data_IF_118934600583
#
_entry.id   IF_118934600583
#
_cell.length_a   1.000
_cell.length_b   1.000
_cell.length_c   1.000
_cell.angle_alpha   90.00
_cell.angle_beta   90.00
_cell.angle_gamma   90.00
#
_symmetry.space_group_name_H-M   'P 1'
#
loop_
_entity.id
_entity.type
_entity.pdbx_description
1 polymer ?
#
# COMPACT_ATOMS: atom_id res chain seq x y z
N UNK A 1 -9.88 4.57 2.17
CA UNK A 1 -10.03 4.99 0.89
C UNK A 1 -10.83 3.75 -0.05
N UNK A 2 -11.63 4.53 -0.87
CA UNK A 2 -12.76 3.60 -1.43
C UNK A 2 -12.31 2.42 -2.11
N UNK A 3 -12.74 1.36 -2.67
CA UNK A 3 -11.86 0.30 -3.32
C UNK A 3 -12.88 -0.03 -4.61
N UNK A 4 -12.78 0.39 -5.77
CA UNK A 4 -13.04 0.48 -6.88
C UNK A 4 -12.20 -1.28 -8.20
N UNK A 5 -13.04 -2.56 -7.84
CA UNK A 5 -12.94 -3.34 -8.95
C UNK A 5 -13.49 -2.72 -10.56
N UNK A 6 -12.85 -3.20 -11.63
CA UNK A 6 -13.06 -3.26 -12.78
C UNK A 6 -12.95 -4.64 -13.31
N UNK A 7 -13.94 -5.67 -12.99
CA UNK A 7 -13.67 -7.09 -13.17
C UNK A 7 -13.88 -7.51 -14.72
N UNK A 8 -12.90 -8.22 -14.77
CA UNK A 8 -12.79 -9.24 -16.49
C UNK A 8 -11.68 -10.34 -16.28
N UNK A 9 -12.65 -11.57 -15.58
CA UNK A 9 -11.65 -12.24 -15.28
C UNK A 9 -12.30 -13.86 -15.48
N UNK A 10 -11.55 -14.53 -16.25
CA UNK A 10 -11.84 -16.15 -16.36
C UNK A 10 -11.72 -16.97 -14.81
N UNK A 11 -11.22 -16.50 -13.93
CA UNK A 11 -10.88 -17.65 -13.06
C UNK A 11 -10.14 -18.05 -12.41
N UNK A 12 -9.90 -18.96 -12.09
CA UNK A 12 -8.42 -19.60 -11.44
C UNK A 12 -7.66 -19.91 -12.78
N UNK A 13 -6.47 -19.61 -13.06
CA UNK A 13 -5.62 -20.47 -13.78
C UNK A 13 -5.48 -22.44 -13.57
N UNK A 14 -6.12 -23.22 -13.77
CA UNK A 14 -5.82 -24.28 -13.67
C UNK A 14 -5.46 -25.19 -13.29
N UNK A 15 -4.33 -24.81 -14.35
CA UNK A 15 -2.67 -25.74 -14.03
C UNK A 15 -2.33 -25.54 -13.15
N UNK A 16 -2.59 -24.38 -12.54
CA UNK A 16 -1.32 -23.71 -11.32
C UNK A 16 -2.57 -23.49 -10.06
N UNK A 17 -3.68 -24.11 -9.85
CA UNK A 17 -5.05 -23.96 -9.20
C UNK A 17 -4.62 -24.41 -7.80
N UNK A 18 -3.37 -25.19 -7.39
CA UNK A 18 -2.83 -25.77 -5.96
C UNK A 18 -2.27 -24.02 -5.26
N UNK A 19 -1.36 -23.23 -6.10
CA UNK A 19 -1.04 -22.36 -5.63
C UNK A 19 -1.47 -21.11 -5.71
N UNK A 20 -2.88 -20.99 -6.11
CA UNK A 20 -4.37 -19.78 -6.29
C UNK A 20 -5.01 -20.17 -4.74
N UNK A 21 -5.86 -21.00 -5.22
CA UNK A 21 -7.23 -21.56 -4.86
C UNK A 21 -7.09 -22.00 -3.30
N UNK A 22 -6.15 -22.68 -2.59
CA UNK A 22 -6.37 -23.32 -1.49
C UNK A 22 -5.09 -22.62 -0.43
N UNK A 23 -5.32 -22.43 0.71
CA UNK A 23 -4.85 -21.70 2.02
C UNK A 23 -5.04 -21.05 2.48
N UNK A 24 -4.62 -20.25 3.58
CA UNK A 24 -4.96 -19.31 4.51
C UNK A 24 -4.91 -17.46 3.35
N UNK A 25 -4.29 -17.55 2.26
CA UNK A 25 -3.74 -16.34 1.70
C UNK A 25 -4.31 -16.65 0.14
N UNK A 26 -4.84 -17.99 -0.02
CA UNK A 26 -5.58 -18.35 -1.32
C UNK A 26 -6.98 -17.29 -2.26
N UNK A 27 -6.99 -17.89 -2.81
CA UNK A 27 -8.17 -17.43 -3.37
C UNK A 27 -9.55 -16.26 -2.82
N UNK A 28 -10.18 -17.61 -1.72
CA UNK A 28 -11.11 -16.78 -0.69
C UNK A 28 -10.84 -16.22 -0.23
N UNK A 29 -9.36 -15.19 0.26
CA UNK A 29 -8.99 -14.76 1.50
C UNK A 29 -9.07 -13.22 0.93
N UNK A 30 -9.55 -13.20 -0.15
CA UNK A 30 -10.36 -11.53 -1.25
C UNK A 30 -11.62 -11.09 -0.35
N UNK A 31 -12.35 -12.57 -0.22
CA UNK A 31 -13.76 -12.22 0.00
C UNK A 31 -13.91 -12.04 1.51
N UNK A 32 -13.00 -12.12 2.18
CA UNK A 32 -12.92 -12.22 3.95
C UNK A 32 -12.21 -10.75 3.86
N UNK A 33 -11.48 -10.25 3.39
CA UNK A 33 -10.99 -8.94 3.61
C UNK A 33 -12.33 -8.07 2.91
N UNK A 34 -12.70 -8.04 1.82
CA UNK A 34 -13.93 -7.69 0.97
C UNK A 34 -14.97 -7.39 2.48
N UNK A 35 -15.51 -8.87 2.82
CA UNK A 35 -16.66 -8.81 4.14
C UNK A 35 -16.14 -7.84 5.26
N UNK A 36 -14.72 -7.88 5.59
CA UNK A 36 -14.51 -6.82 6.60
C UNK A 36 -14.50 -5.64 6.31
N UNK A 37 -13.54 -5.44 5.56
CA UNK A 37 -14.04 -3.71 4.85
C UNK A 37 -15.23 -3.37 4.82
N UNK A 38 -15.81 -3.74 4.03
CA UNK A 38 -17.09 -3.19 3.88
C UNK A 38 -18.42 -3.19 4.97
N UNK A 39 -18.29 -4.29 6.03
CA UNK A 39 -18.82 -4.55 6.89
C UNK A 39 -18.69 -3.84 8.48
N UNK A 40 -17.30 -3.92 8.82
CA UNK A 40 -16.47 -3.43 9.88
C UNK A 40 -16.21 -2.47 9.99
N UNK A 41 -15.20 -1.92 8.54
CA UNK A 41 -14.42 -0.83 8.45
C UNK A 41 -14.83 0.43 7.72
N UNK A 42 -16.27 -0.16 7.71
CA UNK A 42 -17.28 1.22 6.31
C UNK A 42 -16.17 1.47 5.12
N UNK A 43 -15.63 0.71 4.84
CA UNK A 43 -14.72 1.17 3.54
C UNK A 43 -15.53 0.66 2.29
N UNK A 44 -16.38 2.17 1.50
CA UNK A 44 -16.67 1.95 0.15
C UNK A 44 -16.42 0.87 -1.07
N UNK A 45 -17.14 -0.03 -1.21
CA UNK A 45 -16.49 -0.57 -2.37
C UNK A 45 -17.59 -0.93 -3.69
N UNK A 46 -17.20 -0.68 -4.75
CA UNK A 46 -18.10 -0.28 -6.17
C UNK A 46 -17.19 -1.37 -7.14
N UNK A 47 -18.55 -1.77 -7.70
CA UNK A 47 -17.07 -3.05 -8.73
C UNK A 47 -18.41 -2.78 -10.40
N UNK A 48 -17.69 -3.01 -11.47
CA UNK A 48 -18.17 -2.62 -12.71
C UNK A 48 -17.55 -4.08 -13.26
N UNK A 49 -18.47 -4.78 -13.70
CA UNK A 49 -18.14 -6.32 -14.74
C UNK A 49 -18.11 -5.51 -15.85
N UNK A 50 -16.98 -5.99 -16.85
CA UNK A 50 -16.85 -5.42 -18.04
C UNK A 50 -16.40 -6.69 -18.77
N UNK A 51 -16.45 -8.19 -18.33
CA UNK A 51 -16.17 -9.03 -19.38
C UNK A 51 -16.53 -10.52 -18.31
N UNK A 52 -16.02 -11.96 -18.51
CA UNK A 52 -16.14 -12.34 -17.88
C UNK A 52 -15.85 -12.49 -16.23
N UNK A 53 -16.64 -12.91 -15.30
CA UNK A 53 -16.66 -13.03 -14.01
C UNK A 53 -16.95 -14.32 -13.62
N UNK A 54 -16.18 -15.36 -13.33
CA UNK A 54 -16.85 -16.54 -13.54
C UNK A 54 -16.35 -17.28 -11.81
N UNK A 55 -17.26 -18.17 -11.38
CA UNK A 55 -16.90 -19.02 -10.26
C UNK A 55 -16.59 -17.96 -9.14
N UNK A 56 -15.25 -18.92 -8.46
CA UNK A 56 -14.66 -17.15 -7.28
C UNK A 56 -14.92 -16.10 -7.64
N UNK A 57 -14.56 -15.68 -8.97
CA UNK A 57 -14.56 -14.31 -9.52
C UNK A 57 -15.67 -14.09 -9.50
N UNK A 58 -17.33 -14.02 -9.24
CA UNK A 58 -18.22 -13.84 -8.99
C UNK A 58 -18.29 -13.50 -7.50
N UNK A 59 -17.79 -14.11 -6.66
CA UNK A 59 -17.99 -13.54 -5.14
C UNK A 59 -17.10 -11.95 -4.56
N UNK A 60 -16.26 -11.19 -6.10
CA UNK A 60 -15.79 -10.39 -5.67
C UNK A 60 -16.92 -9.16 -6.43
N UNK A 61 -17.49 -9.09 -7.02
CA UNK A 61 -18.13 -7.83 -7.28
C UNK A 61 -19.76 -8.10 -6.18
N UNK A 62 -19.94 -9.42 -6.20
CA UNK A 62 -21.15 -9.72 -5.30
C UNK A 62 -20.76 -9.44 -4.06
N UNK A 63 -19.90 -8.89 -3.54
CA UNK A 63 -19.02 -8.36 -2.09
C UNK A 63 -18.98 -6.71 -2.02
N UNK A 64 -19.34 -6.37 -3.21
CA UNK A 64 -19.07 -4.87 -3.19
C UNK A 64 -20.73 -4.15 -2.89
N UNK A 65 -21.01 -3.08 -2.59
CA UNK A 65 -21.55 -2.36 -2.05
C UNK A 65 -22.78 -1.99 -3.39
N UNK A 66 -22.41 -1.60 -4.48
CA UNK A 66 -22.86 -1.75 -5.98
C UNK A 66 -22.35 -2.44 -7.01
N UNK A 67 -22.81 -2.73 -7.86
CA UNK A 67 -22.05 -3.72 -8.90
C UNK A 67 -22.87 -2.73 -10.41
N UNK A 68 -22.40 -2.44 -11.36
CA UNK A 68 -22.61 -2.04 -12.70
C UNK A 68 -21.92 -3.13 -13.40
N UNK A 69 -22.91 -3.68 -14.18
CA UNK A 69 -22.61 -4.58 -15.69
C UNK A 69 -22.79 -4.36 -16.93
N UNK A 70 -21.81 -5.19 -17.68
CA UNK A 70 -22.03 -4.02 -19.24
C UNK A 70 -22.70 -4.72 -20.00
N UNK A 71 -23.59 -4.67 -20.57
CA UNK A 71 -25.02 -5.31 -21.96
C UNK A 71 -23.96 -6.19 -22.59
N UNK A 72 -23.81 -7.34 -22.83
CA UNK A 72 -23.71 -7.97 -24.16
C UNK A 72 -21.93 -8.23 -24.21
N UNK A 73 -21.59 -8.03 -23.14
CA UNK A 73 -19.98 -8.38 -22.62
C UNK A 73 -19.98 -8.71 -21.61
N UNK A 74 -20.53 -8.44 -20.09
CA UNK A 74 -20.30 -9.25 -18.97
C UNK A 74 -21.29 -10.45 -19.20
N UNK A 75 -20.69 -11.23 -17.98
CA UNK A 75 -20.90 -12.02 -17.89
C UNK A 75 -20.52 -12.86 -16.33
N UNK A 76 -21.47 -12.85 -15.27
CA UNK A 76 -21.51 -13.22 -14.32
C UNK A 76 -21.89 -14.41 -14.09
N UNK A 77 -21.09 -15.32 -13.03
CA UNK A 77 -21.60 -16.88 -12.26
C UNK A 77 -21.01 -17.60 -11.64
N UNK A 78 -21.77 -18.50 -11.25
CA UNK A 78 -20.53 -19.61 -10.48
C UNK A 78 -19.97 -20.65 -11.06
N UNK A 79 -21.20 -20.54 -12.49
CA UNK A 79 -20.39 -21.94 -13.44
C UNK A 79 -20.93 -20.72 -14.73
N UNK A 80 -20.12 -21.36 -16.18
CA UNK A 80 -20.29 -21.06 -17.26
C UNK A 80 -21.39 -21.91 -18.02
N UNK A 81 -22.16 -21.31 -18.42
CA UNK A 81 -22.62 -22.91 -19.65
C UNK A 81 -22.47 -24.06 -20.12
N UNK A 82 -21.13 -24.25 -20.35
CA UNK A 82 -20.83 -25.72 -20.24
C UNK A 82 -20.92 -26.50 -19.25
N UNK A 83 -20.75 -25.30 -17.84
CA UNK A 83 -21.03 -26.42 -17.24
C UNK A 83 -22.34 -27.06 -16.13
N UNK A 84 -23.06 -25.79 -16.32
CA UNK A 84 -24.62 -25.73 -16.08
C UNK A 84 -25.11 -26.94 -17.39
N UNK A 85 -25.09 -27.19 -18.68
CA UNK A 85 -25.08 -28.37 -18.85
C UNK A 85 -24.80 -29.55 -19.02
N UNK A 86 -23.19 -29.63 -18.22
CA UNK A 86 -22.39 -30.84 -17.97
C UNK A 86 -22.89 -31.40 -16.77
N UNK A 87 -23.73 -30.33 -15.82
CA UNK A 87 -24.22 -30.89 -14.29
C UNK A 87 -25.73 -31.12 -14.30
N UNK A 88 -26.70 -30.26 -15.13
CA UNK A 88 -27.81 -30.50 -15.08
C UNK A 88 -28.94 -30.71 -16.90
N UNK A 89 -27.62 -31.04 -17.74
CA UNK A 89 -28.32 -30.93 -18.91
C UNK A 89 -29.19 -29.96 -19.71
N UNK A 90 -29.27 -28.88 -18.82
CA UNK A 90 -29.68 -27.58 -19.53
C UNK A 90 -28.88 -27.06 -20.64
N UNK A 91 -29.94 -26.52 -21.43
CA UNK A 91 -28.72 -25.90 -22.52
C UNK A 91 -29.25 -24.51 -22.10
N UNK A 92 -28.47 -22.97 -22.15
CA UNK A 92 -28.86 -21.51 -21.70
C UNK A 92 -27.77 -21.21 -21.91
N UNK A 93 -27.68 -20.31 -22.77
CA UNK A 93 -26.92 -18.88 -23.04
C UNK A 93 -25.84 -18.42 -22.33
N UNK A 94 -25.32 -17.53 -22.52
CA UNK A 94 -24.03 -16.79 -21.32
C UNK A 94 -25.04 -15.68 -20.80
N UNK A 95 -25.98 -15.00 -21.39
CA UNK A 95 -26.40 -13.54 -21.48
C UNK A 95 -27.67 -13.97 -20.93
N UNK A 96 -28.74 -15.24 -20.90
CA UNK A 96 -29.65 -15.69 -19.77
C UNK A 96 -28.97 -16.16 -18.85
N UNK A 97 -27.98 -16.56 -19.01
CA UNK A 97 -27.49 -17.12 -17.89
C UNK A 97 -27.26 -16.67 -16.73
N UNK A 98 -26.57 -15.74 -17.12
CA UNK A 98 -25.46 -14.42 -15.95
C UNK A 98 -25.45 -13.26 -16.90
N UNK A 99 -25.56 -12.71 -17.46
CA UNK A 99 -25.54 -11.54 -18.51
C UNK A 99 -26.11 -10.27 -17.38
N UNK A 100 -25.86 -9.00 -18.08
CA UNK A 100 -26.16 -7.82 -17.54
C UNK A 100 -27.69 -7.89 -17.10
N UNK A 101 -28.86 -8.01 -17.96
CA UNK A 101 -30.19 -7.84 -18.09
C UNK A 101 -30.41 -8.86 -17.10
N UNK A 102 -30.00 -10.72 -17.15
CA UNK A 102 -30.58 -11.64 -15.88
C UNK A 102 -30.03 -10.85 -14.42
N UNK A 103 -28.76 -10.22 -14.28
CA UNK A 103 -28.56 -9.86 -12.82
C UNK A 103 -28.90 -8.49 -12.44
N UNK A 104 -29.89 -7.71 -13.30
CA UNK A 104 -30.11 -6.42 -13.23
C UNK A 104 -31.64 -6.58 -13.13
N UNK A 105 -32.27 -7.71 -13.73
CA UNK A 105 -34.45 -7.41 -14.16
C UNK A 105 -34.42 -8.60 -13.44
N UNK A 106 -33.88 -9.96 -13.10
CA UNK A 106 -34.09 -11.35 -12.54
C UNK A 106 -33.85 -11.07 -11.27
N UNK A 107 -32.39 -11.63 -10.75
CA UNK A 107 -31.75 -11.79 -9.72
C UNK A 107 -31.65 -10.85 -9.07
N UNK A 108 -31.51 -9.51 -9.29
CA UNK A 108 -30.87 -8.26 -8.81
C UNK A 108 -29.40 -8.87 -7.97
N UNK A 109 -28.55 -9.11 -8.41
CA UNK A 109 -27.10 -9.32 -8.13
C UNK A 109 -26.66 -8.43 -8.74
N UNK A 110 -26.76 -7.51 -9.41
CA UNK A 110 -26.34 -6.76 -9.82
C UNK A 110 -27.35 -5.12 -10.10
N UNK A 111 -26.80 -4.02 -9.64
CA UNK A 111 -27.97 -2.63 -9.27
C UNK A 111 -28.18 -1.81 -11.08
N UNK A 112 -26.76 -1.68 -11.39
CA UNK A 112 -26.99 -0.99 -12.75
C UNK A 112 -26.35 -1.67 -14.34
N UNK A 113 -27.19 -1.29 -15.08
CA UNK A 113 -26.75 -2.33 -16.63
C UNK A 113 -26.51 -0.74 -17.30
N UNK A 114 -25.20 -0.87 -18.14
CA UNK A 114 -24.62 0.10 -18.66
C UNK A 114 -24.81 -0.60 -20.17
N UNK A 115 -24.83 0.01 -21.18
CA UNK A 115 -24.63 -0.57 -22.59
C UNK A 115 -23.11 -0.43 -23.36
N UNK A 116 -22.34 0.11 -22.62
CA UNK A 116 -20.39 0.01 -22.93
C UNK A 116 -19.81 0.58 -21.85
N UNK A 117 -18.96 -0.05 -21.95
CA UNK A 117 -17.34 0.01 -20.44
C UNK A 117 -17.54 1.83 -20.60
N UNK A 118 -17.15 2.90 -21.53
CA UNK A 118 -17.17 3.87 -21.04
C UNK A 118 -18.55 4.50 -20.10
N UNK A 119 -19.60 4.13 -20.78
CA UNK A 119 -20.81 4.42 -19.69
C UNK A 119 -20.76 3.78 -18.65
N UNK A 120 -20.55 2.51 -18.22
CA UNK A 120 -20.11 1.90 -17.08
C UNK A 120 -19.21 2.11 -16.61
N UNK A 121 -18.03 2.96 -16.68
CA UNK A 121 -17.22 3.63 -15.85
C UNK A 121 -17.64 5.42 -15.56
N UNK A 122 -18.23 5.78 -16.70
CA UNK A 122 -19.14 6.66 -16.00
C UNK A 122 -20.07 6.94 -14.79
N UNK A 123 -21.12 5.76 -14.79
CA UNK A 123 -21.59 5.07 -13.67
C UNK A 123 -20.62 5.33 -12.46
N UNK A 124 -19.86 4.65 -12.71
CA UNK A 124 -18.94 4.29 -11.21
C UNK A 124 -18.23 5.51 -11.06
N UNK A 125 -18.27 6.51 -11.29
CA UNK A 125 -17.98 7.98 -11.23
C UNK A 125 -18.46 8.70 -10.82
N UNK A 126 -19.65 8.75 -10.91
CA UNK A 126 -21.12 9.46 -10.21
C UNK A 126 -21.05 8.76 -9.23
N UNK A 127 -21.33 7.04 -8.69
CA UNK A 127 -20.82 6.64 -7.65
C UNK A 127 -20.15 7.04 -6.71
N UNK A 128 -18.93 7.00 -7.17
CA UNK A 128 -17.84 7.49 -6.21
C UNK A 128 -17.90 9.21 -6.03
N UNK A 129 -18.38 9.82 -6.65
CA UNK A 129 -18.96 11.69 -6.34
C UNK A 129 -19.56 11.12 -4.96
N UNK A 130 -20.86 10.75 -5.01
CA UNK A 130 -21.90 10.70 -4.23
C UNK A 130 -21.03 9.92 -2.37
N UNK A 131 -19.79 9.52 -2.90
CA UNK A 131 -19.52 9.34 -1.49
C UNK A 131 -18.82 9.96 -0.67
N UNK A 132 -19.23 9.91 1.08
CA UNK A 132 -18.37 11.07 1.72
C UNK A 132 -17.50 11.27 1.30
N UNK A 133 -16.72 12.79 1.04
CA UNK A 133 -15.66 12.95 1.00
C UNK A 133 -15.11 13.43 2.63
N UNK A 134 -13.62 12.74 2.65
CA UNK A 134 -13.44 12.11 4.08
C UNK A 134 -12.92 13.93 3.86
N UNK A 135 -13.15 14.62 5.23
CA UNK A 135 -12.35 15.76 5.74
C UNK A 135 -10.73 15.52 5.74
N UNK A 136 -10.06 15.68 4.81
CA UNK A 136 -8.83 16.40 4.76
C UNK A 136 -8.36 17.31 5.75
N UNK A 137 -6.92 16.68 6.98
CA UNK A 137 -6.70 17.48 7.63
C UNK A 137 -6.12 18.82 7.00
N UNK A 138 -7.04 20.31 7.43
CA UNK A 138 -5.77 21.10 6.72
C UNK A 138 -4.46 21.21 6.73
N UNK A 139 -3.91 20.65 5.75
CA UNK A 139 -1.95 21.03 5.80
C UNK A 139 -1.90 22.55 5.44
N UNK A 140 -1.02 22.86 5.55
CA UNK A 140 0.07 24.43 5.14
C UNK A 140 -0.15 24.17 4.14
N UNK A 141 0.69 25.45 2.97
CA UNK A 141 0.44 25.40 1.59
C UNK A 141 2.03 24.66 1.33
N UNK A 142 1.74 23.67 0.38
CA UNK A 142 2.62 23.03 -0.21
C UNK A 142 3.68 23.54 -0.14
N UNK A 143 5.06 23.44 -0.71
CA UNK A 143 6.21 24.48 -1.01
C UNK A 143 7.10 23.28 -1.81
N UNK A 144 7.38 23.92 -3.31
CA UNK A 144 8.15 22.73 -3.64
C UNK A 144 9.87 22.43 -3.16
N UNK A 145 10.13 21.14 -3.68
CA UNK A 145 11.39 20.60 -3.30
C UNK A 145 12.67 22.03 -3.41
N UNK A 146 13.89 21.99 -2.39
CA UNK A 146 14.60 22.97 -2.40
C UNK A 146 15.11 22.57 -4.09
N UNK A 147 15.26 21.36 -4.59
CA UNK A 147 16.38 21.00 -5.78
C UNK A 147 15.81 20.25 -6.26
N UNK A 148 15.64 20.41 -7.72
CA UNK A 148 14.85 19.33 -8.94
C UNK A 148 15.24 17.60 -8.72
N UNK A 149 13.95 17.64 -8.61
CA UNK A 149 13.91 15.67 -8.48
C UNK A 149 14.57 15.49 -9.15
N UNK A 150 14.90 15.47 -10.29
CA UNK A 150 15.96 14.68 -11.43
C UNK A 150 17.96 14.89 -10.90
N UNK A 151 17.56 15.73 -9.93
CA UNK A 151 19.02 15.37 -9.45
C UNK A 151 19.49 14.21 -8.87
N UNK A 152 18.86 13.28 -8.35
CA UNK A 152 18.43 12.40 -7.78
C UNK A 152 19.10 11.19 -8.63
N UNK A 153 19.58 11.40 -9.39
CA UNK A 153 19.91 10.10 -10.91
C UNK A 153 21.48 10.68 -11.30
N UNK A 154 21.62 11.89 -10.98
CA UNK A 154 23.11 12.07 -10.37
C UNK A 154 23.99 11.76 -9.24
N UNK A 155 23.14 11.91 -7.77
CA UNK A 155 23.13 12.09 -7.06
C UNK A 155 23.35 10.66 -6.37
N UNK A 156 22.88 9.78 -6.64
CA UNK A 156 23.00 8.23 -6.62
C UNK A 156 23.46 7.31 -6.91
N UNK A 157 24.95 6.93 -6.66
CA UNK A 157 25.79 6.00 -7.13
C UNK A 157 25.40 4.65 -7.86
N UNK A 158 26.07 4.25 -8.81
CA UNK A 158 25.70 3.72 -9.69
C UNK A 158 25.97 2.14 -8.89
N UNK A 159 27.31 2.52 -8.05
CA UNK A 159 27.82 1.03 -7.17
C UNK A 159 26.37 1.48 -5.94
N UNK A 160 26.15 0.77 -5.24
CA UNK A 160 25.26 0.62 -3.96
C UNK A 160 26.70 0.74 -2.82
N UNK A 161 27.63 0.32 -2.85
CA UNK A 161 28.68 0.69 -2.34
C UNK A 161 29.73 2.07 -1.88
N UNK A 162 28.73 2.62 -2.52
CA UNK A 162 29.31 3.87 -2.69
C UNK A 162 28.71 4.90 -1.66
N UNK A 163 29.16 6.25 -1.67
CA UNK A 163 28.45 6.76 -0.15
C UNK A 163 27.74 7.90 -1.11
N UNK A 164 26.58 8.65 -0.56
CA UNK A 164 26.20 10.17 -1.53
C UNK A 164 25.53 10.72 -0.08
N UNK A 165 25.52 12.02 -0.24
CA UNK A 165 24.28 12.72 1.00
C UNK A 165 23.39 12.85 0.97
N UNK A 166 22.57 12.22 2.05
CA UNK A 166 20.89 11.76 1.83
C UNK A 166 20.23 12.76 3.15
N UNK A 167 21.17 14.14 2.87
CA UNK A 167 20.36 15.46 3.02
C UNK A 167 20.45 15.87 1.35
N UNK A 168 21.02 15.84 0.97
CA UNK A 168 20.74 16.44 -0.68
C UNK A 168 19.89 15.13 -1.43
N UNK A 169 19.68 14.22 -1.01
CA UNK A 169 18.35 13.47 -0.98
C UNK A 169 17.04 14.03 -0.92
N UNK A 170 17.73 14.22 0.40
CA UNK A 170 15.65 15.19 1.15
C UNK A 170 15.52 16.30 0.77
N UNK A 171 16.46 16.88 0.22
CA UNK A 171 16.24 18.61 -0.15
C UNK A 171 15.30 18.34 -1.63
N UNK A 172 15.52 17.28 -2.56
CA UNK A 172 14.12 16.96 -3.65
C UNK A 172 13.44 16.20 -3.48
N UNK A 173 13.65 15.93 -2.04
CA UNK A 173 12.03 15.11 -1.53
C UNK A 173 10.94 16.17 -0.62
N UNK A 174 11.59 16.80 0.54
CA UNK A 174 10.66 17.17 1.59
C UNK A 174 10.33 18.77 0.85
N UNK A 175 9.22 19.33 1.62
CA UNK A 175 9.18 20.54 1.29
C UNK A 175 9.42 21.68 1.24
N UNK A 176 10.50 22.46 0.23
CA UNK A 176 11.48 23.39 0.50
C UNK A 176 12.99 22.59 1.38
N UNK A 177 13.06 21.58 0.89
CA UNK A 177 13.87 20.85 1.36
C UNK A 177 14.53 20.98 2.90
N UNK A 178 13.56 21.15 3.76
CA UNK A 178 13.91 21.20 4.92
C UNK A 178 13.82 20.14 6.05
N UNK A 179 14.24 19.64 6.96
CA UNK A 179 14.44 18.92 7.95
C UNK A 179 14.45 19.46 9.09
N UNK A 180 14.04 19.44 10.33
CA UNK A 180 14.17 19.52 11.77
C UNK A 180 14.85 18.41 12.56
N UNK A 181 16.21 18.53 12.44
CA UNK A 181 16.72 16.90 12.89
C UNK A 181 16.27 16.77 13.86
N UNK A 182 15.38 15.60 14.58
CA UNK A 182 15.60 14.99 16.13
C UNK A 182 16.57 14.64 16.61
N UNK A 183 17.62 15.04 17.46
CA UNK A 183 18.70 14.68 18.28
C UNK A 183 19.81 14.44 17.30
N UNK A 184 20.07 15.62 16.45
CA UNK A 184 20.84 15.38 15.42
C UNK A 184 22.24 15.05 15.60
N UNK A 185 22.94 15.25 17.17
CA UNK A 185 24.25 15.37 17.43
C UNK A 185 24.12 13.91 17.85
N UNK A 186 23.05 12.88 18.32
CA UNK A 186 23.27 11.43 18.10
C UNK A 186 22.96 10.51 17.49
N UNK A 187 23.79 9.41 17.04
CA UNK A 187 23.42 8.37 16.01
C UNK A 187 23.49 8.80 15.17
N UNK A 188 24.55 9.92 14.02
CA UNK A 188 24.09 10.87 13.42
C UNK A 188 24.50 10.03 11.81
N UNK A 189 24.42 8.42 12.53
CA UNK A 189 24.32 7.34 10.89
C UNK A 189 23.10 7.44 10.66
N UNK A 190 21.83 7.46 11.07
CA UNK A 190 20.60 7.53 11.35
C UNK A 190 20.18 8.73 11.27
N UNK A 191 19.42 9.97 10.68
CA UNK A 191 18.59 10.68 10.44
C UNK A 191 17.27 10.82 10.66
N UNK A 192 16.72 11.52 12.20
CA UNK A 192 15.13 11.32 12.43
C UNK A 192 15.26 12.62 12.33
N UNK A 193 13.73 12.80 11.82
CA UNK A 193 13.27 14.52 11.90
C UNK A 193 12.09 14.66 11.13
N UNK A 194 11.24 15.89 11.83
CA UNK A 194 10.13 16.03 11.50
C UNK A 194 10.43 16.85 9.88
N UNK A 195 9.71 16.49 8.89
CA UNK A 195 9.23 17.60 7.65
C UNK A 195 8.02 17.95 7.23
N UNK A 196 8.15 18.20 5.79
CA UNK A 196 6.46 18.54 5.52
C UNK A 196 6.87 17.93 3.67
N UNK A 197 5.60 16.97 2.92
CA UNK A 197 5.63 16.66 1.85
C UNK A 197 4.31 17.10 1.50
N UNK A 198 4.39 17.98 0.75
CA UNK A 198 2.95 18.61 -0.36
C UNK A 198 2.36 19.01 0.76
N UNK A 199 2.73 19.83 2.43
CA UNK A 199 2.17 20.51 3.21
C UNK A 199 1.70 19.35 4.61
N UNK A 200 1.69 18.33 4.38
CA UNK A 200 1.66 17.09 5.29
C UNK A 200 3.21 16.91 5.74
N UNK A 201 2.26 17.17 7.40
CA UNK A 201 3.73 16.96 8.75
C UNK A 201 3.61 15.50 8.52
N UNK A 202 5.59 14.73 7.88
CA UNK A 202 5.87 14.28 8.05
C UNK A 202 7.24 13.23 9.03
N UNK A 203 7.19 12.30 9.52
CA UNK A 203 8.60 11.83 10.78
C UNK A 203 9.58 11.58 9.38
N UNK A 204 10.55 11.80 9.39
CA UNK A 204 11.31 11.37 8.22
C UNK A 204 12.52 10.35 9.02
N UNK A 205 12.92 8.96 8.87
CA UNK A 205 13.89 8.55 9.21
C UNK A 205 14.81 7.89 7.93
N UNK A 206 15.61 8.08 7.96
CA UNK A 206 16.58 8.09 7.09
C UNK A 206 18.36 7.38 7.26
N UNK A 207 18.82 7.05 6.50
CA UNK A 207 19.85 6.19 6.75
C UNK A 207 21.42 7.15 6.26
N UNK A 208 21.75 7.28 7.11
CA UNK A 208 23.30 7.89 6.21
C UNK A 208 23.99 7.27 5.20
N UNK A 209 24.90 7.50 4.42
CA UNK A 209 26.01 6.58 4.08
C UNK A 209 27.62 7.31 4.52
N UNK A 210 28.33 6.37 3.82
CA UNK A 210 30.30 6.94 4.24
C UNK A 210 30.62 6.72 5.81
N UNK A 211 32.03 7.10 6.17
CA UNK A 211 32.17 7.21 7.40
C UNK A 211 31.71 8.23 8.09
N UNK A 212 31.28 8.15 9.11
CA UNK A 212 30.59 9.11 10.22
C UNK A 212 31.20 9.48 11.24
N UNK A 213 31.63 11.00 11.77
CA UNK A 213 32.48 11.10 12.73
C UNK A 213 31.32 11.51 13.87
N UNK A 214 31.42 10.48 15.17
CA UNK A 214 31.08 10.45 16.59
C UNK A 214 31.47 11.81 17.36
N UNK A 215 31.11 11.82 18.49
CA UNK A 215 31.55 12.75 19.47
C UNK A 215 33.02 12.41 19.14
N UNK A 216 33.75 13.64 20.38
CA UNK A 216 35.63 13.05 20.59
C UNK A 216 35.96 12.31 21.35
N UNK A 217 36.47 11.35 20.59
CA UNK A 217 37.12 10.07 21.35
C UNK A 217 36.03 9.01 21.03
N UNK A 218 34.88 9.30 20.24
CA UNK A 218 34.18 7.59 19.97
C UNK A 218 34.58 7.29 18.31
N UNK A 219 35.08 6.17 18.05
CA UNK A 219 35.12 5.44 17.20
C UNK A 219 34.41 6.11 15.90
N UNK A 220 35.24 6.24 14.51
CA UNK A 220 33.75 6.48 13.43
C UNK A 220 33.20 5.55 13.40
N UNK A 221 31.95 5.57 12.73
CA UNK A 221 30.51 4.70 12.62
C UNK A 221 30.69 4.78 11.16
N UNK A 222 30.05 3.64 10.59
CA UNK A 222 30.15 3.54 9.02
C UNK A 222 28.37 3.45 9.15
N UNK A 223 27.78 4.97 8.19
CA UNK A 223 26.65 4.52 7.79
C UNK A 223 26.02 3.91 6.75
N UNK A 224 24.89 3.45 6.94
CA UNK A 224 23.74 2.06 6.56
C UNK A 224 24.38 0.97 7.70
N UNK A 225 24.89 1.42 8.75
CA UNK A 225 24.95 0.39 9.86
C UNK A 225 23.91 0.92 10.94
N UNK A 226 23.39 -0.01 11.66
CA UNK A 226 22.40 0.11 12.38
C UNK A 226 23.28 -0.11 14.11
N UNK A 227 23.46 0.77 15.04
CA UNK A 227 23.40 0.64 16.03
C UNK A 227 22.71 0.27 17.21
N UNK A 228 23.33 0.18 18.26
CA UNK A 228 22.16 0.06 19.82
C UNK A 228 21.64 1.54 20.02
N UNK A 229 22.37 2.51 19.73
CA UNK A 229 22.31 3.83 20.26
C UNK A 229 21.07 4.74 18.90
N UNK A 230 21.60 3.69 18.08
CA UNK A 230 20.84 4.67 16.49
C UNK A 230 19.54 3.47 16.84
N UNK A 231 19.36 2.36 17.57
CA UNK A 231 18.25 1.73 17.03
C UNK A 231 17.13 2.36 18.31
N UNK A 232 17.50 2.55 19.20
CA UNK A 232 17.09 3.38 20.48
C UNK A 232 16.18 4.81 20.20
N UNK A 233 17.11 5.54 19.60
CA UNK A 233 16.85 7.07 18.91
C UNK A 233 15.74 6.97 17.99
N UNK A 234 15.57 5.63 17.34
CA UNK A 234 14.96 5.43 16.26
C UNK A 234 13.38 4.95 16.75
N UNK A 235 12.79 3.99 17.90
CA UNK A 235 12.07 3.79 18.00
C UNK A 235 11.85 4.87 19.00
N UNK A 236 12.76 5.66 19.93
CA UNK A 236 11.59 7.19 20.63
C UNK A 236 11.21 7.42 19.63
N UNK A 237 11.44 8.29 18.71
CA UNK A 237 11.17 8.97 17.33
C UNK A 237 9.48 8.40 16.59
N UNK A 238 9.83 7.11 16.11
CA UNK A 238 8.45 6.10 15.68
C UNK A 238 7.59 6.45 17.48
N UNK A 239 7.48 6.14 18.03
CA UNK A 239 6.46 6.22 19.50
C UNK A 239 6.04 7.94 19.69
N UNK A 240 6.81 8.89 19.68
CA UNK A 240 6.59 10.24 19.19
C UNK A 240 5.71 10.84 18.36
N UNK A 241 6.30 9.86 16.98
CA UNK A 241 5.44 10.04 15.95
C UNK A 241 3.82 9.54 16.00
N UNK A 242 4.01 8.56 15.99
CA UNK A 242 2.45 7.65 16.66
C UNK A 242 1.52 8.01 17.61
N UNK A 243 2.15 8.80 18.99
CA UNK A 243 1.38 9.64 19.55
C UNK A 243 1.01 10.96 18.87
N UNK A 244 1.26 11.53 18.05
CA UNK A 244 0.93 12.37 17.62
C UNK A 244 0.52 12.00 16.32
N UNK A 245 0.12 11.16 15.83
CA UNK A 245 -0.40 10.44 14.19
C UNK A 245 0.04 11.35 13.34
N UNK A 246 1.51 11.53 13.67
CA UNK A 246 2.30 11.83 12.37
C UNK A 246 2.35 10.67 11.57
N UNK A 247 2.32 10.64 10.17
CA UNK A 247 2.89 9.82 9.35
C UNK A 247 4.36 9.31 8.95
N UNK A 248 4.85 8.58 9.08
CA UNK A 248 6.58 8.45 9.34
C UNK A 248 6.94 7.75 7.54
N UNK A 249 7.88 8.56 7.00
CA UNK A 249 8.29 8.03 6.20
C UNK A 249 10.09 7.54 6.68
N UNK A 250 9.90 6.24 5.76
CA UNK A 250 11.08 5.80 5.83
C UNK A 250 12.84 5.73 4.36
N UNK A 251 13.27 6.38 4.57
CA UNK A 251 14.34 6.16 3.20
C UNK A 251 15.81 4.48 3.88
N UNK A 252 15.31 4.13 3.23
CA UNK A 252 16.24 2.84 3.61
C UNK A 252 17.30 2.86 2.77
N UNK A 253 18.43 2.92 3.02
CA UNK A 253 19.78 2.28 2.78
C UNK A 253 20.45 1.44 3.76
N UNK A 254 19.97 0.65 4.13
CA UNK A 254 20.78 -0.02 5.73
C UNK A 254 20.95 -1.20 5.06
N UNK A 255 22.26 -1.60 5.53
CA UNK A 255 23.39 -2.70 5.26
C UNK A 255 22.79 -3.87 6.59
N UNK A 256 22.58 -3.62 7.63
CA UNK A 256 22.39 -4.16 8.72
C UNK A 256 22.44 -3.73 10.18
N UNK A 257 22.35 -4.28 11.06
CA UNK A 257 23.11 -4.25 12.23
C UNK A 257 24.32 -4.14 12.37
N UNK A 258 25.44 -3.27 13.52
CA UNK A 258 26.84 -3.97 14.04
C UNK A 258 26.20 -4.99 14.57
N UNK A 259 27.57 -6.04 14.39
CA UNK A 259 27.67 -7.17 14.97
C UNK A 259 28.96 -6.89 15.93
N UNK A 260 29.64 -8.51 16.78
CA UNK A 260 30.97 -8.33 17.50
C UNK A 260 30.43 -8.07 19.01
N UNK A 261 31.67 -8.63 19.80
CA UNK A 261 31.53 -8.60 21.19
C UNK A 261 30.77 -7.46 22.32
N UNK A 262 31.66 -5.87 21.03
CA UNK A 262 30.95 -4.56 21.91
C UNK A 262 29.87 -4.16 21.51
N UNK A 263 29.11 -4.49 20.18
CA UNK A 263 27.84 -4.43 20.09
C UNK A 263 26.46 -5.26 21.20
N UNK A 264 27.14 -6.69 20.67
CA UNK A 264 26.43 -7.37 21.78
C UNK A 264 26.33 -6.75 23.25
N UNK A 265 27.64 -6.47 23.87
CA UNK A 265 27.59 -6.09 25.49
C UNK A 265 26.81 -4.56 25.47
N UNK A 266 27.10 -3.89 24.69
CA UNK A 266 25.67 -2.69 24.10
C UNK A 266 24.60 -3.16 24.61
N UNK A 267 23.92 -4.52 23.45
CA UNK A 267 22.59 -4.56 23.77
C UNK A 267 21.72 -4.48 22.94
N UNK A 268 22.28 -4.43 21.97
CA UNK A 268 21.84 -4.28 20.73
C UNK A 268 20.93 -5.39 20.11
N UNK A 269 21.09 -6.30 20.80
CA UNK A 269 19.16 -7.05 20.25
C UNK A 269 18.15 -6.75 21.01
N UNK A 270 18.25 -5.47 22.37
CA UNK A 270 17.35 -5.06 22.98
C UNK A 270 16.54 -4.08 22.29
N UNK A 271 17.86 -2.96 21.78
CA UNK A 271 17.65 -1.82 21.33
C UNK A 271 17.13 -2.02 19.35
N UNK A 272 17.65 -3.29 19.16
CA UNK A 272 17.18 -3.93 17.98
C UNK A 272 15.09 -4.32 18.24
N UNK A 273 15.03 -4.81 19.13
CA UNK A 273 13.76 -4.90 19.29
C UNK A 273 12.69 -4.16 19.55
N UNK A 274 13.04 -3.17 20.50
CA UNK A 274 12.26 -1.90 20.23
C UNK A 274 11.79 -1.38 19.33
N UNK A 275 13.26 -0.93 18.53
CA UNK A 275 12.77 -0.45 17.45
C UNK A 275 11.85 -1.45 16.52
N UNK A 276 11.52 -2.39 16.71
CA UNK A 276 10.84 -3.06 15.59
C UNK A 276 9.25 -3.33 16.24
N UNK A 277 9.54 -3.38 17.86
CA UNK A 277 8.61 -2.99 18.51
C UNK A 277 7.56 -1.96 18.14
N UNK A 278 7.99 -1.21 17.70
CA UNK A 278 7.75 0.53 17.82
C UNK A 278 6.66 0.77 16.36
N UNK A 279 7.89 0.10 15.78
CA UNK A 279 7.42 0.35 14.40
C UNK A 279 6.22 -0.68 13.99
N UNK A 280 6.00 -2.11 14.58
CA UNK A 280 5.01 -3.11 14.60
C UNK A 280 3.99 -2.51 14.89
N UNK A 281 3.95 -1.59 16.10
CA UNK A 281 2.31 -0.66 16.70
C UNK A 281 2.16 0.28 16.41
N UNK A 282 3.01 1.08 15.86
CA UNK A 282 2.55 2.48 15.50
C UNK A 282 1.39 2.50 14.17
#
# INVERSE_FOLDING_TARGET
MPIVYLVDSAGVNLPYQGGVFPGQYGASRIFYYNSIMRRYLHVPQLAAVMGPCIAGGAYLPALSDVIVMVKGTSFMGLGGPNLVKGATGQVIDAETLGGAGAHTAVSGVAHYAADHDPAGLARLRDLVAMLPHPQLPHWDAPEPPATDPQTLYDLLPADHRMSYDVHELLRAILDGGRIDEFQSDLAREIVCGDARIEGMPVGVIANQRGLIKGRQGERPRFGGIVYAESADKVAYFIDRCDRQRIPLLFVQDVSGFMVGPDAEHEGIIRAGARFVEAMATA
#
